data_IF_347772726771
#
_entry.id   IF_347772726771
#
_cell.length_a   1.000
_cell.length_b   1.000
_cell.length_c   1.000
_cell.angle_alpha   90.00
_cell.angle_beta   90.00
_cell.angle_gamma   90.00
#
_symmetry.space_group_name_H-M   'P 1'
#
loop_
_entity.id
_entity.type
_entity.pdbx_description
1 polymer ?
#
# COMPACT_ATOMS: atom_id res chain seq x y z
N UNK A 1 -22.39 9.10 14.78
CA UNK A 1 -22.54 8.38 15.36
C UNK A 1 -23.98 7.79 14.61
N UNK A 2 -24.01 6.62 14.16
CA UNK A 2 -25.02 5.88 13.30
C UNK A 2 -25.94 5.21 14.43
N UNK A 3 -27.34 5.71 13.83
CA UNK A 3 -28.08 4.82 15.37
C UNK A 3 -28.54 3.79 14.07
N UNK A 4 -29.26 2.80 14.20
CA UNK A 4 -29.75 1.54 13.43
C UNK A 4 -31.42 1.41 14.88
N UNK A 5 -32.55 1.64 14.45
CA UNK A 5 -33.34 0.95 15.26
C UNK A 5 -33.46 -0.54 15.22
N UNK A 6 -34.12 -0.97 15.95
CA UNK A 6 -33.96 -2.60 16.41
C UNK A 6 -35.07 -3.22 15.28
N UNK A 7 -36.18 -1.93 15.38
CA UNK A 7 -37.50 -2.66 14.28
C UNK A 7 -37.67 -1.20 13.29
N UNK A 8 -37.99 -1.72 12.21
CA UNK A 8 -38.37 -0.64 11.03
C UNK A 8 -39.44 0.48 11.70
N UNK A 9 -38.56 1.75 11.77
CA UNK A 9 -39.86 3.01 11.61
C UNK A 9 -39.51 3.73 11.01
N UNK A 10 -41.57 3.77 10.89
CA UNK A 10 -42.20 4.19 9.62
C UNK A 10 -42.39 6.00 10.14
N UNK A 11 -41.23 7.00 9.36
CA UNK A 11 -41.33 8.14 9.88
C UNK A 11 -42.83 8.99 9.16
N UNK A 12 -43.86 9.68 9.95
CA UNK A 12 -44.55 9.93 9.39
C UNK A 12 -44.44 11.57 8.91
N UNK A 13 -45.25 12.03 8.19
CA UNK A 13 -44.96 13.75 7.45
C UNK A 13 -45.38 14.13 8.42
N UNK A 14 -45.22 15.47 9.16
CA UNK A 14 -45.24 15.99 10.09
C UNK A 14 -45.39 16.01 11.00
N UNK A 15 -44.27 14.61 11.82
CA UNK A 15 -43.93 13.98 12.87
C UNK A 15 -42.51 14.53 13.20
N UNK A 16 -42.50 14.97 14.84
CA UNK A 16 -41.02 15.14 14.69
C UNK A 16 -40.30 14.17 15.67
N UNK A 17 -39.10 13.76 15.49
CA UNK A 17 -39.00 12.28 16.43
C UNK A 17 -37.62 12.67 17.00
N UNK A 18 -37.64 12.54 18.74
CA UNK A 18 -36.16 12.75 19.73
C UNK A 18 -35.68 11.58 19.88
N UNK A 19 -34.61 10.98 19.61
CA UNK A 19 -34.00 10.52 20.28
C UNK A 19 -33.15 10.89 21.45
N UNK A 20 -32.89 10.10 22.92
CA UNK A 20 -32.12 10.46 24.00
C UNK A 20 -30.69 9.22 23.69
N UNK A 21 -29.78 9.56 23.79
CA UNK A 21 -28.86 8.66 23.88
C UNK A 21 -28.00 9.54 25.45
N UNK A 22 -27.36 7.66 25.57
CA UNK A 22 -26.79 7.38 26.57
C UNK A 22 -25.39 7.25 26.35
N UNK A 23 -24.39 8.11 26.99
CA UNK A 23 -22.98 7.95 26.59
C UNK A 23 -22.51 7.44 27.74
N UNK A 24 -21.71 5.57 27.69
CA UNK A 24 -21.31 5.08 28.40
C UNK A 24 -19.62 4.97 27.76
N UNK A 25 -19.00 4.56 29.19
CA UNK A 25 -17.39 3.79 28.79
C UNK A 25 -17.63 3.10 27.83
N UNK A 26 -18.83 2.15 27.26
CA UNK A 26 -18.90 1.16 26.72
C UNK A 26 -19.37 1.15 25.34
N UNK A 27 -20.26 2.71 25.19
CA UNK A 27 -20.17 2.62 23.69
C UNK A 27 -21.70 3.36 24.09
N UNK A 28 -22.63 3.75 23.21
CA UNK A 28 -23.81 4.51 23.18
C UNK A 28 -25.34 3.60 22.92
N UNK A 29 -25.69 4.30 24.50
CA UNK A 29 -26.97 3.01 24.59
C UNK A 29 -27.71 3.99 24.60
N UNK A 30 -29.44 4.13 23.74
CA UNK A 30 -30.19 4.48 23.19
C UNK A 30 -31.16 4.24 24.75
N UNK A 31 -31.76 5.39 25.54
CA UNK A 31 -32.83 5.07 26.56
C UNK A 31 -33.91 5.80 25.29
N UNK A 32 -34.46 6.23 24.38
CA UNK A 32 -36.11 5.62 24.23
C UNK A 32 -35.71 6.80 22.93
N UNK A 33 -36.91 6.81 21.93
CA UNK A 33 -37.00 7.55 20.86
C UNK A 33 -38.74 8.10 21.21
N UNK A 34 -38.85 9.28 21.53
CA UNK A 34 -39.82 10.00 21.73
C UNK A 34 -40.61 10.80 20.73
N UNK A 35 -41.79 10.63 19.97
CA UNK A 35 -41.96 11.04 18.83
C UNK A 35 -42.58 12.22 19.91
N UNK A 36 -42.29 13.87 19.29
CA UNK A 36 -42.76 15.01 20.38
C UNK A 36 -44.30 15.35 19.34
N UNK A 37 -44.47 16.06 20.51
CA UNK A 37 -45.83 16.94 20.37
C UNK A 37 -46.90 16.98 19.65
N UNK A 38 -47.24 15.91 18.86
CA UNK A 38 -48.44 15.66 18.09
C UNK A 38 -48.93 14.30 18.21
N UNK A 39 -48.37 13.39 18.46
CA UNK A 39 -48.77 12.09 19.11
C UNK A 39 -47.69 11.35 20.33
N UNK A 40 -48.37 10.55 21.68
CA UNK A 40 -47.27 10.02 22.57
C UNK A 40 -47.03 8.86 21.70
N UNK A 41 -45.73 8.75 21.04
CA UNK A 41 -46.02 6.89 20.14
C UNK A 41 -44.95 6.56 21.33
N UNK A 42 -45.49 5.21 21.88
CA UNK A 42 -43.95 4.97 22.31
C UNK A 42 -42.63 4.68 22.20
N UNK A 43 -42.21 4.55 22.97
CA UNK A 43 -40.17 4.97 23.33
C UNK A 43 -39.82 3.26 23.03
N UNK A 44 -38.98 3.49 21.97
CA UNK A 44 -38.20 2.52 21.00
C UNK A 44 -36.64 2.56 21.96
N UNK A 45 -36.30 1.02 22.36
CA UNK A 45 -34.15 1.40 22.75
C UNK A 45 -33.77 0.56 21.76
N UNK A 46 -32.52 1.08 21.44
CA UNK A 46 -32.02 0.18 20.77
C UNK A 46 -30.38 0.70 20.95
N UNK A 47 -29.47 0.15 21.03
CA UNK A 47 -27.73 0.10 21.14
C UNK A 47 -27.28 0.85 19.93
N UNK A 48 -26.87 1.64 20.19
CA UNK A 48 -25.64 2.49 18.82
C UNK A 48 -24.96 1.41 18.32
N UNK A 49 -24.62 1.47 17.43
CA UNK A 49 -23.25 0.51 16.97
C UNK A 49 -22.06 1.37 16.92
N UNK A 50 -21.03 0.53 17.50
CA UNK A 50 -19.89 1.42 17.55
C UNK A 50 -19.16 1.00 15.85
N UNK A 51 -19.44 2.04 15.05
CA UNK A 51 -18.58 2.19 13.47
C UNK A 51 -17.26 1.73 13.58
N UNK A 52 -16.53 1.85 14.65
CA UNK A 52 -14.99 1.67 14.89
C UNK A 52 -14.79 2.72 14.22
N UNK A 53 -14.62 3.98 14.12
CA UNK A 53 -14.50 5.65 13.62
C UNK A 53 -15.35 6.53 13.96
N UNK A 54 -14.56 7.96 13.85
CA UNK A 54 -14.96 9.26 14.07
C UNK A 54 -15.20 9.77 12.60
N UNK A 55 -15.86 10.41 12.68
CA UNK A 55 -15.89 11.43 11.04
C UNK A 55 -16.01 13.13 11.65
N UNK A 56 -15.20 13.37 11.10
CA UNK A 56 -15.10 14.79 11.15
C UNK A 56 -15.66 15.33 9.48
N UNK A 57 -16.96 16.19 9.30
CA UNK A 57 -17.44 16.42 8.52
C UNK A 57 -17.02 18.14 7.78
N UNK A 58 -16.30 18.70 8.86
CA UNK A 58 -14.91 19.73 8.34
C UNK A 58 -14.32 19.44 7.03
N UNK A 59 -13.90 18.59 7.32
CA UNK A 59 -11.98 17.68 6.76
C UNK A 59 -12.31 16.68 6.06
N UNK A 60 -13.66 16.44 5.95
CA UNK A 60 -14.02 14.67 5.63
C UNK A 60 -13.04 13.63 6.17
N UNK A 61 -12.58 13.78 6.59
CA UNK A 61 -12.39 12.63 7.83
C UNK A 61 -11.99 11.79 8.53
N UNK A 62 -11.88 10.21 8.11
CA UNK A 62 -12.56 9.55 9.04
C UNK A 62 -11.13 9.00 10.30
N UNK A 63 -11.38 8.76 11.05
CA UNK A 63 -10.76 8.85 11.89
C UNK A 63 -10.98 7.19 12.92
N UNK A 64 -10.04 6.18 12.17
CA UNK A 64 -10.43 5.43 12.12
C UNK A 64 -9.62 4.21 13.89
N UNK A 65 -10.47 3.53 14.18
CA UNK A 65 -9.61 3.01 15.98
C UNK A 65 -9.82 1.73 15.98
N UNK A 66 -10.08 0.89 14.61
CA UNK A 66 -10.67 -0.73 15.24
C UNK A 66 -10.95 -1.02 13.65
N UNK A 67 -10.96 -2.54 13.44
CA UNK A 67 -10.76 -3.62 12.14
C UNK A 67 -12.38 -3.13 11.82
N UNK A 68 -13.12 -3.09 12.45
CA UNK A 68 -14.61 -2.90 12.21
C UNK A 68 -14.85 -1.37 11.03
N UNK A 69 -14.20 -0.26 11.95
CA UNK A 69 -14.10 0.87 11.58
C UNK A 69 -13.22 0.92 10.18
N UNK A 70 -12.42 0.37 10.13
CA UNK A 70 -11.54 0.75 8.94
C UNK A 70 -11.94 -0.17 7.80
N UNK A 71 -12.57 -1.70 7.81
CA UNK A 71 -13.58 -2.30 7.01
C UNK A 71 -14.86 -1.37 6.61
N UNK A 72 -15.62 -0.75 7.98
CA UNK A 72 -16.73 0.29 7.18
C UNK A 72 -16.28 1.21 6.29
N UNK A 73 -15.47 1.92 6.41
CA UNK A 73 -14.60 3.58 5.93
C UNK A 73 -14.41 2.53 4.48
N UNK A 74 -13.77 1.88 4.59
CA UNK A 74 -13.56 1.07 3.01
C UNK A 74 -14.87 0.79 1.99
N UNK A 75 -15.72 0.42 2.48
CA UNK A 75 -17.30 0.36 1.95
C UNK A 75 -17.58 1.67 1.92
N UNK A 76 -17.38 2.42 2.43
CA UNK A 76 -17.84 3.90 2.08
C UNK A 76 -17.03 4.43 0.94
N UNK A 77 -15.99 3.82 0.89
CA UNK A 77 -14.97 4.12 -0.21
C UNK A 77 -15.22 3.43 -1.54
N UNK A 78 -15.58 2.27 -1.84
CA UNK A 78 -16.05 1.29 -2.44
C UNK A 78 -17.48 1.85 -3.23
N UNK A 79 -18.36 2.89 -2.22
CA UNK A 79 -19.33 2.61 -2.47
C UNK A 79 -19.53 4.03 -3.06
N UNK A 80 -18.54 4.72 -3.39
CA UNK A 80 -18.31 5.95 -4.18
C UNK A 80 -17.95 7.48 -3.58
N UNK A 81 -17.72 6.91 -2.46
CA UNK A 81 -17.24 8.67 -1.47
C UNK A 81 -15.69 7.90 -1.16
N UNK A 82 -14.79 8.30 -2.72
CA UNK A 82 -13.55 8.13 -3.07
C UNK A 82 -12.40 9.27 -2.62
N UNK A 83 -13.06 10.75 -1.89
CA UNK A 83 -12.56 11.65 -1.87
C UNK A 83 -12.29 11.45 -0.25
N UNK A 84 -12.89 10.82 0.27
CA UNK A 84 -12.27 11.25 1.50
C UNK A 84 -10.81 10.75 2.56
N UNK A 85 -10.71 11.26 3.30
CA UNK A 85 -9.79 11.43 3.93
C UNK A 85 -9.45 10.29 5.20
N UNK A 86 -8.86 9.09 5.79
CA UNK A 86 -8.64 8.37 6.77
C UNK A 86 -7.51 8.62 7.49
N UNK A 87 -7.81 8.69 8.52
CA UNK A 87 -6.58 8.06 9.55
C UNK A 87 -6.89 7.27 10.17
N UNK A 88 -5.71 6.52 10.45
CA UNK A 88 -5.43 5.57 12.15
C UNK A 88 -5.40 6.34 13.51
N UNK A 89 -5.76 6.17 14.36
CA UNK A 89 -5.70 6.44 15.55
C UNK A 89 -5.01 5.30 16.41
N UNK A 90 -5.29 4.07 16.04
CA UNK A 90 -4.75 3.07 16.88
C UNK A 90 -4.12 2.06 15.66
N UNK A 91 -3.53 1.34 16.23
CA UNK A 91 -2.88 -0.47 15.37
C UNK A 91 -4.24 -1.16 15.14
N UNK A 92 -4.32 -1.80 13.86
CA UNK A 92 -5.40 -2.43 13.38
C UNK A 92 -5.40 -3.73 13.27
N UNK A 93 -5.74 -4.52 13.60
CA UNK A 93 -5.49 -6.27 13.61
C UNK A 93 -6.56 -6.68 12.79
N UNK A 94 -5.96 -7.07 11.43
CA UNK A 94 -7.26 -7.73 10.69
C UNK A 94 -7.22 -9.11 10.46
N UNK A 95 -6.58 -9.65 11.27
CA UNK A 95 -6.39 -11.60 11.35
C UNK A 95 -7.78 -11.97 11.41
N UNK A 96 -8.10 -12.62 9.79
CA UNK A 96 -8.45 -13.31 10.14
C UNK A 96 -10.06 -12.78 9.13
N UNK A 97 -10.26 -11.39 9.11
CA UNK A 97 -11.23 -10.89 8.64
C UNK A 97 -10.94 -11.01 6.84
N UNK A 98 -12.24 -10.87 6.50
CA UNK A 98 -12.19 -10.69 4.76
C UNK A 98 -11.88 -9.38 4.75
N UNK A 99 -11.07 -9.29 3.53
CA UNK A 99 -10.85 -7.66 2.92
C UNK A 99 -11.18 -7.17 1.71
N UNK A 100 -11.74 -7.01 1.35
CA UNK A 100 -11.59 -5.93 -0.18
C UNK A 100 -11.45 -5.10 -0.35
N UNK A 101 -10.35 -4.67 -1.50
CA UNK A 101 -9.05 -3.44 -1.35
C UNK A 101 -10.09 -2.10 -1.82
N UNK A 102 -9.36 -1.00 -0.84
CA UNK A 102 -10.33 0.26 -1.11
C UNK A 102 -9.61 0.65 -2.43
N UNK A 103 -10.90 0.84 -2.95
CA UNK A 103 -10.70 1.70 -4.48
C UNK A 103 -10.59 0.43 -5.41
N UNK A 104 -11.54 -0.18 -6.11
CA UNK A 104 -11.45 -1.43 -6.68
C UNK A 104 -10.75 -1.36 -7.62
N UNK A 105 -11.34 -0.08 -8.88
CA UNK A 105 -10.85 -0.32 -10.12
C UNK A 105 -10.32 1.10 -10.51
N UNK A 106 -10.13 1.50 -11.56
CA UNK A 106 -10.16 2.85 -12.20
C UNK A 106 -10.82 3.63 -11.54
N UNK A 107 -12.32 3.45 -12.00
CA UNK A 107 -13.47 4.15 -11.99
C UNK A 107 -13.90 4.57 -10.41
N UNK A 108 -13.64 3.75 -9.66
CA UNK A 108 -13.77 3.68 -8.45
C UNK A 108 -12.39 3.86 -7.46
N UNK A 109 -11.19 4.94 -7.75
CA UNK A 109 -9.99 4.89 -7.42
C UNK A 109 -9.95 5.47 -6.02
N UNK A 110 -9.18 5.01 -5.07
CA UNK A 110 -9.34 6.33 -4.04
C UNK A 110 -8.20 7.52 -4.25
N UNK A 111 -8.71 8.58 -4.21
CA UNK A 111 -8.12 9.70 -3.77
C UNK A 111 -8.17 11.04 -2.77
N UNK A 112 -8.37 10.35 -1.91
CA UNK A 112 -8.14 10.87 -0.49
C UNK A 112 -7.18 10.63 -0.17
N UNK A 113 -6.53 10.89 1.18
CA UNK A 113 -5.54 10.84 2.11
C UNK A 113 -5.79 9.88 2.86
N UNK A 114 -4.31 9.03 2.91
CA UNK A 114 -4.88 7.30 4.44
C UNK A 114 -3.40 8.05 5.27
N UNK A 115 -3.48 8.70 5.81
CA UNK A 115 -2.39 8.68 6.88
C UNK A 115 -2.72 7.25 8.24
N UNK A 116 -1.64 6.70 8.24
CA UNK A 116 -1.13 5.44 9.08
C UNK A 116 -0.49 6.40 10.43
N UNK A 117 -0.80 7.42 10.45
CA UNK A 117 0.08 8.03 11.95
C UNK A 117 1.25 6.92 12.39
N UNK A 118 1.74 6.55 12.19
CA UNK A 118 2.60 5.17 12.46
C UNK A 118 2.19 4.01 13.33
N UNK A 119 0.37 3.56 12.94
CA UNK A 119 0.10 2.47 13.31
C UNK A 119 0.34 1.53 12.73
N UNK A 120 -0.12 0.23 12.77
CA UNK A 120 0.77 -1.28 12.70
C UNK A 120 -1.08 -1.62 11.95
N UNK A 121 -0.99 -2.17 10.66
CA UNK A 121 -2.04 -2.82 10.38
C UNK A 121 -1.55 -4.25 10.28
N UNK A 122 -1.94 -5.19 11.02
CA UNK A 122 -1.62 -6.70 11.22
C UNK A 122 -2.79 -7.49 10.68
N UNK A 123 -2.13 -8.65 9.94
CA UNK A 123 -2.98 -9.76 9.60
C UNK A 123 -3.31 -9.48 8.10
N UNK A 124 -3.64 -8.30 7.14
CA UNK A 124 -4.24 -7.82 6.36
C UNK A 124 -4.14 -8.95 5.14
N UNK A 125 -5.38 -10.10 4.86
CA UNK A 125 -5.11 -11.23 4.10
C UNK A 125 -6.39 -11.04 2.82
N UNK A 126 -5.61 -10.69 1.35
CA UNK A 126 -6.32 -10.88 0.49
C UNK A 126 -6.13 -12.35 -0.40
N UNK A 127 -7.29 -12.80 -1.10
CA UNK A 127 -6.85 -13.40 -2.14
C UNK A 127 -7.92 -13.13 -3.10
N UNK A 128 -7.75 -12.89 -4.08
CA UNK A 128 -8.87 -12.07 -5.10
C UNK A 128 -8.35 -12.96 -6.72
N UNK A 129 -9.71 -13.08 -7.28
CA UNK A 129 -9.27 -13.27 -8.48
C UNK A 129 -9.57 -11.63 -9.54
N UNK A 130 -9.88 -10.65 -9.07
CA UNK A 130 -9.83 -9.40 -9.70
C UNK A 130 -8.48 -8.75 -9.98
N UNK A 131 -8.52 -8.01 -10.36
CA UNK A 131 -7.24 -7.30 -11.51
C UNK A 131 -6.45 -6.75 -10.33
N UNK A 132 -6.69 -6.26 -9.21
CA UNK A 132 -5.84 -5.38 -8.32
C UNK A 132 -6.18 -5.84 -6.71
N UNK A 133 -4.72 -6.42 -6.31
CA UNK A 133 -4.52 -6.82 -4.75
C UNK A 133 -3.74 -6.00 -3.84
N UNK A 134 -4.31 -5.31 -2.63
CA UNK A 134 -3.32 -4.86 -1.52
C UNK A 134 -3.99 -4.12 -0.80
N UNK A 135 -4.14 -3.40 0.20
CA UNK A 135 -4.41 -2.58 1.37
C UNK A 135 -5.75 -1.99 0.83
N UNK A 136 -4.90 -1.14 -0.77
CA UNK A 136 -5.82 -0.45 -2.22
C UNK A 136 -5.73 -1.29 -2.87
N UNK A 137 -6.57 -1.53 -3.74
CA UNK A 137 -6.81 -2.20 -5.08
C UNK A 137 -6.30 -1.05 -6.52
N UNK A 138 -6.79 0.45 -6.25
CA UNK A 138 -6.61 0.97 -7.07
C UNK A 138 -6.29 3.00 -6.54
N UNK A 139 -4.84 3.19 -6.41
CA UNK A 139 -4.69 4.44 -5.84
C UNK A 139 -4.66 5.87 -6.98
N UNK A 140 -5.23 6.98 -7.08
CA UNK A 140 -5.60 7.72 -7.81
C UNK A 140 -6.01 7.42 -9.19
N UNK A 141 -6.14 8.46 -9.92
CA UNK A 141 -6.51 8.31 -11.59
C UNK A 141 -6.15 9.74 -12.11
N UNK A 142 -6.25 9.80 -13.59
CA UNK A 142 -5.56 11.18 -14.43
C UNK A 142 -7.11 11.94 -14.17
N UNK A 143 -8.00 11.46 -13.85
CA UNK A 143 -9.53 12.73 -13.95
C UNK A 143 -9.84 12.97 -12.91
N UNK A 144 -9.59 12.21 -11.64
CA UNK A 144 -10.10 12.29 -10.36
C UNK A 144 -8.55 12.88 -9.21
N UNK A 145 -7.46 12.66 -9.98
CA UNK A 145 -6.42 13.20 -8.79
C UNK A 145 -6.01 11.99 -8.32
N UNK A 146 -4.55 12.26 -7.97
CA UNK A 146 -3.81 11.90 -7.00
C UNK A 146 -3.94 11.49 -5.54
N UNK A 147 -4.01 10.75 -5.13
CA UNK A 147 -4.22 9.74 -3.30
C UNK A 147 -3.18 10.22 -3.20
N UNK A 148 -2.88 9.92 -1.34
CA UNK A 148 -1.64 10.04 -1.04
C UNK A 148 -1.93 8.85 0.13
N UNK A 149 -0.40 7.95 0.21
CA UNK A 149 -0.99 6.92 1.37
C UNK A 149 0.52 6.77 1.92
N UNK A 150 0.78 7.57 3.67
CA UNK A 150 1.94 7.71 4.33
C UNK A 150 1.25 6.99 5.68
N UNK A 151 2.82 6.55 6.55
CA UNK A 151 3.07 6.56 8.10
C UNK A 151 2.08 5.48 8.05
N UNK A 152 2.35 4.11 7.09
CA UNK A 152 1.49 2.97 7.34
C UNK A 152 2.44 1.60 7.57
N UNK A 153 2.62 0.90 8.63
CA UNK A 153 3.05 -0.44 8.87
C UNK A 153 2.34 -1.06 8.73
N UNK A 154 2.51 -2.09 8.08
CA UNK A 154 1.39 -3.35 7.36
C UNK A 154 2.44 -4.50 7.59
N UNK A 155 2.25 -4.65 8.70
CA UNK A 155 2.92 -6.50 9.41
C UNK A 155 2.18 -7.52 9.11
N UNK A 156 2.86 -9.10 8.82
CA UNK A 156 2.33 -10.18 8.40
C UNK A 156 1.06 -10.38 7.36
N UNK A 157 1.26 -9.25 6.55
CA UNK A 157 0.40 -9.35 5.27
C UNK A 157 -0.14 -10.61 4.72
N UNK A 158 -0.38 -10.81 3.72
CA UNK A 158 -0.99 -12.49 2.57
C UNK A 158 -1.49 -12.09 1.56
N UNK A 159 -0.85 -11.23 1.08
CA UNK A 159 -1.68 -10.63 -0.82
C UNK A 159 -1.83 -11.78 -2.00
N UNK A 160 -2.39 -12.35 -2.34
CA UNK A 160 -2.86 -13.06 -3.73
C UNK A 160 -3.70 -12.53 -4.61
N UNK A 161 -3.37 -12.46 -5.98
CA UNK A 161 -3.80 -11.71 -6.85
C UNK A 161 -3.87 -12.84 -8.14
N UNK A 162 -5.24 -13.84 -7.96
CA UNK A 162 -5.05 -14.78 -8.58
C UNK A 162 -5.32 -14.50 -10.61
N UNK A 163 -5.85 -12.72 -10.63
CA UNK A 163 -6.39 -12.60 -11.83
C UNK A 163 -4.77 -12.77 -12.92
N UNK A 164 -4.90 -13.40 -14.16
CA UNK A 164 -4.20 -13.56 -14.62
C UNK A 164 -3.38 -12.22 -15.50
N UNK A 165 -4.05 -11.47 -15.52
CA UNK A 165 -3.55 -9.90 -15.47
C UNK A 165 -3.10 -9.05 -14.61
N UNK A 166 -2.67 -9.68 -13.09
CA UNK A 166 -3.18 -9.12 -11.88
C UNK A 166 -1.96 -8.19 -11.15
N UNK A 167 -2.42 -7.32 -10.76
CA UNK A 167 -1.45 -6.28 -9.98
C UNK A 167 -1.24 -6.64 -8.34
N UNK A 168 -0.62 -6.72 -7.89
CA UNK A 168 -0.23 -6.99 -6.76
C UNK A 168 0.47 -6.28 -5.64
N UNK A 169 0.38 -5.73 -4.65
CA UNK A 169 0.82 -4.89 -3.71
C UNK A 169 0.48 -5.06 -2.60
N UNK A 170 1.62 -4.89 -1.58
CA UNK A 170 1.02 -4.67 -0.28
C UNK A 170 0.21 -3.65 -0.02
N UNK A 171 0.79 -2.00 -0.29
CA UNK A 171 0.15 -1.05 0.13
C UNK A 171 -1.17 -1.06 -1.04
N UNK A 172 -0.34 -0.85 -2.49
CA UNK A 172 -1.83 -1.34 -3.90
C UNK A 172 -0.97 -1.93 -5.02
N UNK A 173 -2.29 -2.48 -5.54
CA UNK A 173 -2.00 -3.40 -6.66
C UNK A 173 -1.55 -2.10 -7.74
N UNK A 174 -2.25 -0.99 -7.94
CA UNK A 174 -2.21 0.25 -9.17
C UNK A 174 -2.00 1.28 -8.74
N UNK A 175 -1.21 2.23 -8.49
CA UNK A 175 -0.81 3.50 -7.71
C UNK A 175 -0.71 4.65 -9.34
N UNK A 176 -1.17 5.98 -8.92
CA UNK A 176 -0.74 7.40 -9.72
C UNK A 176 -0.66 8.49 -8.79
N UNK A 177 -0.53 8.06 -7.08
CA UNK A 177 -0.76 8.76 -6.25
C UNK A 177 0.90 9.14 -5.46
N UNK A 178 0.99 9.21 -4.44
CA UNK A 178 1.99 9.06 -3.18
C UNK A 178 2.67 8.00 -2.53
N UNK A 179 2.85 7.67 -2.51
CA UNK A 179 3.57 6.26 -1.54
C UNK A 179 4.71 6.67 -0.38
N UNK A 180 4.29 6.92 0.55
CA UNK A 180 5.38 7.53 2.01
C UNK A 180 5.46 7.16 2.70
N UNK A 181 6.92 6.83 3.63
CA UNK A 181 6.91 6.71 5.07
C UNK A 181 6.22 5.19 5.15
N UNK A 182 6.16 4.07 4.00
CA UNK A 182 5.33 2.88 4.46
C UNK A 182 5.98 1.82 4.65
N UNK A 183 5.78 0.36 5.57
CA UNK A 183 6.97 -0.58 5.72
C UNK A 183 5.88 -1.79 5.53
N UNK A 184 6.00 -2.67 4.69
CA UNK A 184 5.31 -4.06 4.46
C UNK A 184 5.95 -5.22 4.78
N UNK A 185 5.56 -6.08 5.43
CA UNK A 185 6.14 -7.57 5.64
C UNK A 185 5.34 -8.88 5.75
N UNK A 186 5.67 -9.75 5.11
CA UNK A 186 5.05 -10.93 5.05
C UNK A 186 4.85 -11.31 3.71
N UNK A 187 3.73 -11.73 2.80
CA UNK A 187 3.93 -12.04 1.41
C UNK A 187 3.05 -11.12 0.57
N UNK A 188 3.49 -11.20 -0.77
CA UNK A 188 2.80 -10.83 -1.74
C UNK A 188 2.74 -11.95 -3.09
N UNK A 189 1.81 -12.07 -3.74
CA UNK A 189 2.29 -13.15 -4.41
C UNK A 189 0.86 -12.53 -5.93
N UNK A 190 0.93 -13.19 -7.40
CA UNK A 190 0.30 -13.15 -8.13
C UNK A 190 1.16 -13.25 -9.50
N UNK A 191 0.52 -12.52 -10.86
CA UNK A 191 0.86 -13.12 -11.99
C UNK A 191 1.53 -12.40 -12.66
N UNK A 192 1.05 -10.75 -12.79
CA UNK A 192 1.64 -10.13 -14.27
C UNK A 192 2.48 -8.98 -13.42
N UNK A 193 2.03 -7.89 -12.29
CA UNK A 193 2.86 -6.85 -11.93
C UNK A 193 2.53 -7.03 -10.15
N UNK A 194 4.11 -7.68 -10.16
CA UNK A 194 4.00 -7.69 -8.36
C UNK A 194 5.10 -7.25 -7.72
N UNK A 195 4.80 -6.65 -6.73
CA UNK A 195 5.68 -5.99 -6.02
C UNK A 195 5.52 -5.75 -4.39
N UNK A 196 6.36 -5.78 -3.25
CA UNK A 196 6.01 -5.60 -1.82
C UNK A 196 5.43 -4.68 -1.70
N UNK A 197 5.77 -3.46 -2.30
CA UNK A 197 5.01 -2.08 -1.65
C UNK A 197 3.63 -1.94 -2.85
N UNK A 198 4.20 -2.43 -4.17
CA UNK A 198 2.92 -1.81 -5.41
C UNK A 198 3.39 -2.20 -6.16
N UNK A 199 2.28 -3.05 -7.21
CA UNK A 199 2.16 -3.72 -8.16
C UNK A 199 3.00 -2.62 -9.40
N UNK A 200 2.12 -1.51 -9.74
CA UNK A 200 2.51 -0.35 -10.59
C UNK A 200 2.67 0.75 -9.83
N UNK A 201 3.61 1.57 -9.80
CA UNK A 201 3.81 2.78 -9.82
C UNK A 201 3.27 3.38 -11.00
N UNK A 202 2.88 4.69 -11.23
CA UNK A 202 2.15 5.07 -12.92
C UNK A 202 2.46 6.74 -11.94
N UNK A 203 3.40 7.62 -12.74
CA UNK A 203 3.34 9.08 -12.01
C UNK A 203 3.26 8.71 -10.44
N UNK A 204 3.88 10.21 -10.07
CA UNK A 204 3.36 10.33 -8.57
C UNK A 204 4.75 9.58 -7.90
N UNK A 205 4.55 9.74 -6.71
CA UNK A 205 6.55 9.15 -6.42
C UNK A 205 6.21 7.68 -5.25
N UNK A 206 6.96 6.99 -4.88
CA UNK A 206 7.38 6.22 -3.48
C UNK A 206 8.23 6.82 -2.60
N UNK A 207 8.42 6.69 -1.86
CA UNK A 207 9.60 7.96 -1.05
C UNK A 207 9.60 7.33 0.31
N UNK A 208 10.70 6.92 0.84
CA UNK A 208 11.19 6.74 2.66
C UNK A 208 10.32 5.47 2.60
N UNK A 209 10.24 4.35 1.70
CA UNK A 209 8.74 2.91 1.88
C UNK A 209 9.83 1.63 1.92
N UNK A 210 9.88 0.63 2.85
CA UNK A 210 10.59 -0.30 2.50
C UNK A 210 9.44 -1.69 2.42
N UNK A 211 10.08 -2.52 2.09
CA UNK A 211 9.72 -3.87 2.25
C UNK A 211 10.35 -5.14 2.65
N UNK A 212 10.25 -5.91 3.87
CA UNK A 212 10.50 -7.28 3.88
C UNK A 212 9.46 -8.28 3.84
N UNK A 213 9.16 -8.28 2.80
CA UNK A 213 7.73 -9.06 2.50
C UNK A 213 8.55 -10.15 1.19
N UNK A 214 8.40 -11.55 1.72
CA UNK A 214 8.45 -12.34 0.63
C UNK A 214 7.26 -12.30 -0.95
N UNK A 215 8.16 -11.79 -1.99
CA UNK A 215 7.43 -11.45 -3.08
C UNK A 215 7.54 -12.44 -4.53
N UNK A 216 6.52 -13.07 -4.89
CA UNK A 216 6.51 -14.78 -5.55
C UNK A 216 5.36 -13.63 -7.28
N UNK A 217 5.83 -13.63 -8.11
CA UNK A 217 5.55 -13.52 -9.76
C UNK A 217 5.95 -13.98 -10.87
N UNK A 218 5.20 -13.75 -12.19
CA UNK A 218 5.79 -14.10 -13.14
C UNK A 218 6.19 -13.61 -14.09
N UNK A 219 5.47 -11.84 -14.29
CA UNK A 219 6.47 -11.17 -15.17
C UNK A 219 6.95 -9.87 -15.37
N UNK A 220 6.61 -9.16 -14.39
CA UNK A 220 7.32 -8.49 -13.32
C UNK A 220 7.04 -7.87 -11.89
N UNK A 221 8.54 -8.54 -11.84
CA UNK A 221 8.28 -8.82 -9.76
C UNK A 221 9.73 -8.11 -9.40
N UNK A 222 9.18 -7.42 -8.87
CA UNK A 222 10.17 -6.41 -7.58
C UNK A 222 10.06 -6.66 -6.10
N UNK A 223 10.86 -6.23 -5.09
CA UNK A 223 11.16 -5.91 -4.05
C UNK A 223 9.98 -4.75 -3.57
N UNK A 224 10.50 -3.81 -4.09
CA UNK A 224 8.98 -3.03 -3.82
C UNK A 224 8.49 -2.68 -4.85
N UNK A 225 8.48 -2.58 -6.07
CA UNK A 225 8.07 -2.12 -7.23
C UNK A 225 7.63 -3.36 -8.15
N UNK A 226 6.88 -3.65 -8.84
CA UNK A 226 6.60 -4.71 -10.06
C UNK A 226 7.07 -3.95 -11.32
N UNK A 227 6.24 -2.51 -11.27
CA UNK A 227 7.04 -2.18 -12.58
C UNK A 227 6.91 -0.48 -11.76
N UNK A 228 7.55 0.39 -12.64
CA UNK A 228 7.12 1.92 -12.44
C UNK A 228 7.71 2.08 -14.06
N UNK A 229 6.28 3.23 -14.13
CA UNK A 229 6.69 3.95 -15.43
C UNK A 229 5.96 5.94 -15.58
N UNK A 230 6.52 5.90 -16.45
CA UNK A 230 5.69 7.39 -16.91
C UNK A 230 6.77 8.84 -15.63
N UNK A 231 5.58 9.13 -15.39
CA UNK A 231 6.45 9.90 -14.12
C UNK A 231 6.70 9.99 -12.53
N UNK A 232 6.43 8.43 -12.85
CA UNK A 232 7.34 7.91 -11.27
C UNK A 232 8.66 7.52 -11.11
N UNK A 233 8.59 8.34 -9.35
CA UNK A 233 10.14 8.24 -8.97
C UNK A 233 9.98 7.67 -7.43
N UNK A 234 11.37 7.14 -7.39
CA UNK A 234 11.25 5.94 -6.66
C UNK A 234 12.78 6.79 -5.36
N UNK A 235 12.42 6.92 -3.76
CA UNK A 235 13.79 7.63 -3.29
C UNK A 235 13.44 7.32 -1.78
N UNK A 236 14.96 6.60 -1.46
CA UNK A 236 14.89 6.53 -0.23
C UNK A 236 14.25 4.92 0.39
N UNK A 237 14.34 3.89 -1.24
CA UNK A 237 13.22 2.93 -0.77
C UNK A 237 14.39 1.60 -0.93
N UNK A 238 13.44 0.88 0.13
CA UNK A 238 14.67 -0.42 0.01
C UNK A 238 13.67 -1.67 0.32
N UNK A 239 14.19 -2.92 0.07
CA UNK A 239 13.88 -4.19 0.02
C UNK A 239 15.04 -5.07 0.45
N UNK A 240 14.34 -6.16 1.68
CA UNK A 240 15.03 -7.12 2.21
C UNK A 240 14.20 -8.35 1.97
N UNK A 241 13.30 -8.59 1.87
CA UNK A 241 12.47 -9.40 1.20
C UNK A 241 12.85 -10.34 0.49
N UNK A 242 13.02 -11.71 0.11
CA UNK A 242 13.28 -12.25 -1.27
C UNK A 242 12.21 -12.39 -2.13
N UNK A 243 12.85 -12.09 -3.66
CA UNK A 243 11.85 -12.34 -5.09
C UNK A 243 12.06 -13.78 -5.78
N UNK A 244 10.73 -14.09 -5.60
CA UNK A 244 10.75 -15.56 -6.40
C UNK A 244 10.31 -15.31 -7.84
N UNK A 245 10.41 -15.44 -9.14
CA UNK A 245 10.20 -15.18 -10.12
C UNK A 245 9.63 -17.13 -10.76
N UNK A 246 8.35 -17.13 -11.54
CA UNK A 246 8.41 -18.26 -11.79
C UNK A 246 8.15 -18.03 -13.18
N UNK A 247 9.20 -18.28 -14.31
CA UNK A 247 9.27 -17.97 -15.66
C UNK A 247 8.31 -18.47 -16.50
N UNK A 248 7.27 -17.65 -16.96
CA UNK A 248 6.38 -18.27 -17.91
C UNK A 248 6.63 -18.23 -19.44
N UNK A 249 6.64 -19.45 -19.82
CA UNK A 249 7.45 -20.07 -21.50
C UNK A 249 7.17 -19.05 -22.33
N UNK A 250 6.06 -17.89 -22.30
CA UNK A 250 6.28 -17.11 -23.69
C UNK A 250 6.46 -15.88 -23.07
N UNK A 251 6.44 -15.04 -22.28
CA UNK A 251 6.62 -13.95 -21.78
C UNK A 251 7.66 -13.66 -21.70
N UNK A 252 7.80 -11.93 -22.04
CA UNK A 252 9.27 -11.38 -21.70
C UNK A 252 9.29 -10.87 -20.04
N UNK A 253 10.04 -11.51 -19.22
CA UNK A 253 10.07 -11.16 -18.00
C UNK A 253 11.07 -10.54 -17.36
N UNK A 254 11.02 -9.26 -16.23
CA UNK A 254 11.64 -8.91 -16.27
C UNK A 254 11.70 -9.23 -14.32
N UNK A 255 12.49 -9.42 -13.68
CA UNK A 255 12.69 -9.11 -12.61
C UNK A 255 13.86 -8.87 -11.21
N UNK A 256 13.47 -7.78 -10.52
CA UNK A 256 14.66 -7.31 -9.52
C UNK A 256 14.34 -7.28 -7.79
N UNK A 257 15.29 -7.29 -7.39
CA UNK A 257 15.77 -7.63 -6.19
C UNK A 257 14.64 -6.06 -5.44
N UNK A 258 14.71 -5.09 -5.97
CA UNK A 258 14.01 -3.88 -5.71
C UNK A 258 12.67 -3.54 -6.66
N UNK A 259 12.86 -3.26 -7.77
CA UNK A 259 12.03 -3.49 -8.93
C UNK A 259 12.17 -4.34 -10.24
N UNK A 260 11.33 -4.92 -10.80
CA UNK A 260 11.28 -5.46 -12.08
C UNK A 260 11.45 -4.84 -13.59
N UNK A 261 10.47 -3.79 -13.65
CA UNK A 261 10.44 -3.11 -14.76
C UNK A 261 10.37 -1.64 -14.62
N UNK A 262 11.55 -0.83 -14.75
CA UNK A 262 11.78 0.59 -14.28
C UNK A 262 12.02 1.33 -15.72
N UNK A 263 11.01 2.17 -15.95
CA UNK A 263 10.66 3.19 -17.24
C UNK A 263 9.80 4.49 -16.28
N UNK A 264 9.92 4.89 -15.13
CA UNK A 264 9.57 6.01 -14.74
C UNK A 264 10.68 7.22 -15.15
N UNK A 265 10.81 8.32 -13.76
CA UNK A 265 11.41 8.96 -14.32
C UNK A 265 13.17 9.16 -13.58
N UNK A 266 12.64 8.59 -12.13
CA UNK A 266 14.36 8.45 -10.82
C UNK A 266 14.24 7.55 -10.29
N UNK A 267 14.86 6.65 -10.11
CA UNK A 267 15.43 5.79 -8.65
C UNK A 267 16.58 6.41 -8.00
N UNK A 268 16.60 7.20 -6.58
CA UNK A 268 17.67 7.65 -5.98
C UNK A 268 17.54 6.84 -4.87
N UNK A 269 18.97 6.92 -4.25
CA UNK A 269 19.35 5.93 -2.96
C UNK A 269 18.56 5.34 -2.47
N UNK A 270 18.35 4.02 -3.28
CA UNK A 270 17.62 3.13 -3.22
C UNK A 270 18.61 0.99 -2.91
N UNK A 271 18.35 0.44 -2.15
CA UNK A 271 18.39 -0.47 -1.82
C UNK A 271 18.41 -1.86 -2.08
N UNK A 272 18.72 -2.85 -2.07
CA UNK A 272 18.11 -4.27 -2.36
C UNK A 272 19.27 -5.33 -1.53
N UNK A 273 18.37 -6.04 -0.93
CA UNK A 273 19.31 -7.49 -0.11
C UNK A 273 18.57 -8.56 0.00
N UNK A 274 17.53 -8.86 -0.35
CA UNK A 274 16.76 -9.84 -0.50
C UNK A 274 17.24 -10.59 -1.59
N UNK A 275 17.11 -12.26 -1.59
CA UNK A 275 17.62 -12.98 -2.47
C UNK A 275 16.65 -13.07 -3.97
N UNK A 276 17.21 -13.11 -5.23
CA UNK A 276 15.66 -12.86 -5.95
C UNK A 276 16.56 -14.51 -6.82
N UNK A 277 15.57 -14.86 -6.95
CA UNK A 277 15.28 -16.28 -7.67
C UNK A 277 14.36 -16.70 -8.91
N UNK A 278 14.75 -17.86 -9.70
CA UNK A 278 13.93 -17.89 -10.36
C UNK A 278 14.11 -19.38 -10.93
N UNK A 279 12.90 -19.52 -11.31
CA UNK A 279 12.61 -20.99 -11.27
C UNK A 279 11.45 -21.04 -13.31
N UNK A 280 11.86 -22.56 -13.85
CA UNK A 280 11.00 -22.24 -15.00
C UNK A 280 12.71 -22.31 -16.43
N UNK A 281 11.80 -21.79 -17.60
CA UNK A 281 12.10 -21.26 -18.85
C UNK A 281 11.52 -20.15 -19.73
N UNK A 282 11.69 -19.45 -20.26
CA UNK A 282 11.10 -18.84 -21.32
C UNK A 282 11.98 -18.86 -23.13
N UNK A 283 11.19 -18.66 -23.80
CA UNK A 283 11.36 -18.19 -25.24
C UNK A 283 11.08 -17.19 -25.25
N UNK A 284 10.63 -15.79 -24.94
CA UNK A 284 11.36 -15.29 -24.39
C UNK A 284 12.25 -14.11 -24.20
N UNK A 285 12.40 -12.41 -23.43
CA UNK A 285 13.68 -12.02 -23.13
C UNK A 285 13.08 -12.38 -21.49
N UNK A 286 14.07 -12.77 -21.18
CA UNK A 286 14.16 -13.17 -19.22
C UNK A 286 15.40 -12.15 -18.51
N UNK A 287 15.12 -11.13 -18.23
CA UNK A 287 16.04 -9.95 -17.23
C UNK A 287 15.58 -10.07 -16.18
N UNK A 288 16.58 -10.83 -15.11
CA UNK A 288 16.93 -10.73 -13.13
C UNK A 288 17.99 -10.75 -13.21
N UNK A 289 17.86 -9.40 -12.39
CA UNK A 289 19.21 -8.43 -11.64
C UNK A 289 18.85 -8.49 -10.39
N UNK A 290 19.79 -8.51 -9.47
CA UNK A 290 19.87 -8.22 -7.99
C UNK A 290 19.23 -7.05 -7.56
N UNK A 291 19.48 -5.99 -8.37
CA UNK A 291 18.53 -4.87 -7.82
C UNK A 291 17.55 -4.52 -9.00
N UNK A 292 17.60 -4.16 -10.23
CA UNK A 292 16.65 -4.20 -11.62
C UNK A 292 16.44 -5.35 -12.12
N UNK A 293 15.62 -5.30 -12.91
CA UNK A 293 15.49 -6.40 -14.21
C UNK A 293 15.42 -5.63 -15.54
N UNK A 294 15.04 -4.92 -15.63
CA UNK A 294 14.76 -3.63 -16.75
C UNK A 294 14.97 -2.16 -16.46
N UNK A 295 15.88 -1.76 -16.78
CA UNK A 295 16.44 0.01 -16.69
C UNK A 295 16.42 0.50 -17.79
N UNK A 296 15.48 1.83 -17.92
CA UNK A 296 15.51 2.96 -19.11
C UNK A 296 15.21 3.86 -18.53
N UNK A 297 16.05 4.15 -17.45
CA UNK A 297 15.98 5.87 -16.41
C UNK A 297 17.35 6.34 -16.03
N UNK A 298 17.49 7.20 -14.96
CA UNK A 298 18.41 7.29 -14.27
C UNK A 298 18.54 6.64 -12.99
N UNK A 299 19.34 6.31 -12.61
CA UNK A 299 19.73 5.68 -11.37
C UNK A 299 20.95 6.00 -10.62
N UNK A 300 20.29 6.60 -9.62
CA UNK A 300 21.60 7.40 -8.79
C UNK A 300 22.10 6.80 -7.24
N UNK A 301 22.58 6.31 -6.56
CA UNK A 301 23.69 6.48 -5.48
C UNK A 301 22.49 4.85 -4.84
N UNK A 302 22.48 4.08 -5.63
CA UNK A 302 21.91 2.68 -5.59
C UNK A 302 22.60 1.70 -4.88
N UNK A 303 21.99 0.37 -4.30
CA UNK A 303 23.27 -0.45 -3.82
C UNK A 303 22.41 -1.83 -3.94
N UNK A 304 23.25 -2.90 -3.91
CA UNK A 304 22.29 -4.49 -3.73
C UNK A 304 23.79 -5.21 -3.11
N UNK A 305 23.20 -5.86 -2.26
CA UNK A 305 23.64 -6.86 -1.58
C UNK A 305 22.88 -8.46 -1.39
N UNK A 306 23.22 -9.22 -2.63
CA UNK A 306 22.37 -10.81 -2.27
C UNK A 306 23.02 -11.70 -3.36
N UNK A 307 22.15 -12.35 -3.99
CA UNK A 307 23.12 -13.47 -4.42
C UNK A 307 23.47 -13.46 -6.23
N UNK A 308 22.89 -12.47 -6.86
CA UNK A 308 23.32 -12.07 -8.24
C UNK A 308 24.86 -11.38 -7.95
N UNK A 309 25.22 -11.15 -9.38
CA UNK A 309 26.61 -10.50 -9.73
C UNK A 309 26.02 -9.49 -10.25
N UNK A 310 24.97 -8.94 -11.17
CA UNK A 310 24.73 -8.43 -11.78
C UNK A 310 23.38 -7.32 -10.95
N UNK A 311 24.11 -6.05 -10.64
CA UNK A 311 22.79 -5.11 -10.32
C UNK A 311 21.75 -5.25 -10.97
N UNK A 312 21.85 -5.00 -12.72
CA UNK A 312 20.99 -5.26 -13.25
C UNK A 312 21.43 -5.54 -14.63
N UNK A 313 20.07 -6.63 -15.26
CA UNK A 313 20.21 -7.49 -16.05
C UNK A 313 19.92 -6.58 -17.35
N UNK A 314 19.19 -5.23 -17.49
CA UNK A 314 19.00 -4.84 -19.33
C UNK A 314 19.17 -3.52 -18.62
N UNK A 315 19.64 -2.35 -19.29
CA UNK A 315 20.21 -1.33 -19.06
C UNK A 315 20.44 -0.51 -19.91
N UNK A 316 19.18 0.08 -20.47
CA UNK A 316 19.48 2.02 -21.17
C UNK A 316 19.66 3.00 -20.73
N UNK A 317 18.67 3.35 -19.35
CA UNK A 317 19.46 4.32 -18.65
C UNK A 317 20.87 4.82 -18.05
N UNK A 318 21.22 5.90 -17.58
CA UNK A 318 22.26 6.17 -16.95
C UNK A 318 22.83 5.56 -15.14
N UNK A 319 23.40 4.90 -15.03
CA UNK A 319 23.45 4.38 -13.61
C UNK A 319 24.62 4.18 -12.66
N UNK A 320 24.41 4.53 -11.50
CA UNK A 320 25.41 4.48 -10.37
C UNK A 320 24.43 3.72 -9.32
N UNK A 321 24.68 2.19 -9.88
CA UNK A 321 24.33 1.16 -9.27
C UNK A 321 25.38 0.05 -8.60
N UNK A 322 25.38 0.07 -6.89
CA UNK A 322 27.19 -0.29 -6.80
C UNK A 322 26.62 -1.53 -5.86
N UNK A 323 27.33 -2.93 -6.18
CA UNK A 323 27.50 -4.41 -5.30
C UNK A 323 27.79 -3.83 -3.89
N UNK A 324 27.05 -3.91 -2.83
CA UNK A 324 28.11 -4.25 -1.90
C UNK A 324 28.84 -5.06 -1.21
N UNK A 325 30.25 -5.13 -1.10
CA UNK A 325 30.85 -6.49 -1.30
C UNK A 325 31.63 -6.77 0.50
N UNK A 326 31.21 -6.14 0.96
CA UNK A 326 31.72 -5.98 2.56
C UNK A 326 33.57 -5.57 2.48
N UNK A 327 34.09 -5.23 1.36
CA UNK A 327 35.33 -5.34 1.38
C UNK A 327 35.87 -4.05 0.55
N UNK A 328 35.85 -3.93 -0.33
CA UNK A 328 35.77 -2.16 -1.32
C UNK A 328 34.46 -1.57 -0.70
N UNK A 329 33.60 -2.33 -0.86
CA UNK A 329 32.05 -1.36 -0.68
C UNK A 329 31.54 -1.47 0.64
N UNK A 330 31.74 -1.06 1.43
CA UNK A 330 30.53 -1.51 3.22
C UNK A 330 29.26 -0.41 3.07
N UNK A 331 28.77 -1.07 3.78
CA UNK A 331 27.49 0.00 4.20
C UNK A 331 27.26 1.04 4.59
N UNK A 332 28.85 1.17 5.37
CA UNK A 332 29.19 2.86 5.74
C UNK A 332 29.26 3.69 4.43
N UNK A 333 30.07 3.19 3.67
CA UNK A 333 30.70 3.89 2.39
C UNK A 333 29.27 3.97 1.84
N UNK A 334 28.28 3.37 1.44
CA UNK A 334 26.53 3.60 0.95
C UNK A 334 26.14 4.20 1.63
N UNK A 335 25.96 4.12 2.83
CA UNK A 335 24.93 5.13 3.65
C UNK A 335 25.95 6.71 3.41
N UNK A 336 26.91 6.66 3.31
CA UNK A 336 27.41 8.18 3.06
C UNK A 336 27.34 8.64 1.30
N UNK A 337 27.36 7.94 0.80
CA UNK A 337 26.93 7.99 -0.69
C UNK A 337 25.37 8.33 -1.18
N UNK A 338 24.55 7.69 -0.15
CA UNK A 338 23.08 7.90 -0.44
C UNK A 338 22.58 8.99 0.28
N UNK A 339 22.97 9.18 1.74
CA UNK A 339 22.99 10.44 2.70
C UNK A 339 23.10 11.43 1.56
N UNK A 340 23.98 11.47 0.78
CA UNK A 340 24.89 12.75 -0.24
C UNK A 340 24.07 13.59 -1.51
N UNK A 341 23.90 11.89 -2.12
CA UNK A 341 22.84 12.21 -2.79
C UNK A 341 21.53 12.87 -2.52
N UNK A 342 20.83 12.26 -1.62
CA UNK A 342 19.51 12.61 -1.35
C UNK A 342 19.85 13.91 -0.62
N UNK A 343 20.71 14.48 -0.31
CA UNK A 343 21.32 15.96 0.16
C UNK A 343 21.25 17.04 -1.02
N UNK A 344 22.01 16.49 -1.56
CA UNK A 344 21.89 17.24 -2.97
C UNK A 344 20.57 17.30 -3.87
N UNK A 345 19.75 16.33 -3.64
CA UNK A 345 18.32 16.58 -4.22
C UNK A 345 17.62 17.45 -3.63
N UNK A 346 17.99 18.04 -2.73
CA UNK A 346 16.82 18.41 -1.13
C UNK A 346 16.36 17.56 -0.92
N UNK A 347 16.43 16.19 -0.47
CA UNK A 347 15.72 15.67 0.16
C UNK A 347 15.78 15.94 1.95
N UNK A 348 14.78 15.72 2.90
CA UNK A 348 14.94 15.52 4.23
C UNK A 348 14.90 13.89 4.71
N UNK A 349 14.98 13.07 3.73
CA UNK A 349 15.00 11.28 4.36
C UNK A 349 16.93 11.26 4.24
N UNK A 350 17.33 10.39 5.56
CA UNK A 350 18.67 9.92 5.86
C UNK A 350 18.45 8.54 5.62
N UNK A 351 19.41 7.75 5.58
CA UNK A 351 19.77 6.78 6.66
C UNK A 351 20.66 6.36 7.08
N UNK A 352 20.04 5.71 7.99
CA UNK A 352 21.65 5.43 9.53
C UNK A 352 21.54 4.05 9.05
N UNK A 353 23.04 4.00 9.58
CA UNK A 353 23.43 2.24 9.95
C UNK A 353 23.33 1.69 11.24
N UNK A 354 21.94 0.77 11.33
CA UNK A 354 22.00 0.29 11.95
C UNK A 354 21.31 -0.86 12.39
N UNK A 355 22.60 -1.71 13.10
CA UNK A 355 23.53 -2.84 13.04
C UNK A 355 24.05 -2.90 11.49
N UNK A 356 23.42 -4.21 10.71
CA UNK A 356 23.72 -4.80 9.43
C UNK A 356 23.44 -4.33 8.63
N UNK A 357 22.35 -3.48 8.26
CA UNK A 357 22.10 -2.79 7.01
C UNK A 357 21.19 -1.19 7.74
N UNK A 358 21.33 -0.51 6.23
CA UNK A 358 20.63 0.97 6.32
C UNK A 358 19.14 0.62 6.90
N UNK A 359 18.87 1.78 7.61
CA UNK A 359 17.25 1.85 8.02
C UNK A 359 17.07 3.70 7.63
#
# INVERSE_FOLDING_TARGET
FYFRPQNDVVLEAGSRYKYTVKVNATGLTLEGCTIGSWVDGGGESGEAEDLGYNYDSNTKTYTVYNADGLMNVAELVNGGKTDINITLDKNIDLTGKGWTPIGTDYDNSYTGTFDGGGHTITGLTVTTNDEYAGLFGYLGNFNNGAATVKNVVMDGIQITCNHRSGYAGGVAGYSWGTIENCSVSGSVSGTMYVGGVVGVQRDGSITGCSSSATVKGTIKVGGVAGQTIFGATLTACYATGNVNIEIDRTQDISGGGLVGFNDGISLLSCYATGNVTSTGSSTGHVHIGGFLGDNYITVTACYWKNNHEQGISYNRGSTNVTKVDGTNVTWENAVDAMNTALQNAGSEWRYELNGALPT
#
